data_IF_085992741533
#
_entry.id   IF_085992741533
#
_cell.length_a   1.000
_cell.length_b   1.000
_cell.length_c   1.000
_cell.angle_alpha   90.00
_cell.angle_beta   90.00
_cell.angle_gamma   90.00
#
_symmetry.space_group_name_H-M   'P 1'
#
loop_
_entity.id
_entity.type
_entity.pdbx_description
1 polymer ?
#
# COMPACT_ATOMS: atom_id res chain seq x y z
N UNK A 1 -32.45 -20.67 13.94
CA UNK A 1 -33.14 -19.42 13.60
C UNK A 1 -33.56 -19.42 12.03
N UNK A 2 -33.91 -20.71 11.32
CA UNK A 2 -34.04 -21.23 10.02
C UNK A 2 -35.59 -20.92 9.55
N UNK A 3 -36.40 -20.76 10.20
CA UNK A 3 -37.77 -20.72 10.41
C UNK A 3 -38.59 -19.51 10.16
N UNK A 4 -37.72 -18.75 10.10
CA UNK A 4 -38.24 -17.01 10.13
C UNK A 4 -38.32 -16.65 8.67
N UNK A 5 -37.38 -17.44 7.88
CA UNK A 5 -37.10 -16.77 6.78
C UNK A 5 -38.42 -16.82 5.09
N UNK A 6 -39.00 -17.61 5.83
CA UNK A 6 -40.13 -18.43 5.16
C UNK A 6 -41.29 -17.69 4.96
N UNK A 7 -40.96 -16.20 5.73
CA UNK A 7 -42.69 -15.85 6.03
C UNK A 7 -42.27 -14.14 5.37
N UNK A 8 -42.09 -14.03 4.56
CA UNK A 8 -41.35 -12.46 3.81
C UNK A 8 -42.68 -12.36 2.55
N UNK A 9 -43.22 -13.06 2.11
CA UNK A 9 -44.33 -13.15 0.63
C UNK A 9 -45.88 -13.04 1.29
N UNK A 10 -46.09 -12.43 2.22
CA UNK A 10 -47.63 -12.50 2.78
C UNK A 10 -47.43 -10.87 3.56
N UNK A 11 -48.19 -9.96 2.78
CA UNK A 11 -48.86 -8.81 3.35
C UNK A 11 -48.12 -7.60 3.36
N UNK A 12 -47.42 -6.98 2.06
CA UNK A 12 -47.37 -5.42 2.31
C UNK A 12 -47.68 -5.14 0.55
N UNK A 13 -48.19 -3.99 0.43
CA UNK A 13 -48.17 -4.11 -1.20
C UNK A 13 -47.60 -3.35 -1.54
N UNK A 14 -46.05 -3.82 -1.57
CA UNK A 14 -45.21 -3.52 -2.01
C UNK A 14 -44.55 -4.19 -3.90
N UNK A 15 -43.98 -3.41 -4.70
CA UNK A 15 -43.45 -4.03 -5.61
C UNK A 15 -42.67 -5.20 -5.30
N UNK A 16 -42.48 -6.34 -6.24
CA UNK A 16 -41.70 -7.56 -6.60
C UNK A 16 -40.10 -6.34 -6.44
N UNK A 17 -39.94 -5.82 -7.26
CA UNK A 17 -38.62 -5.40 -7.20
C UNK A 17 -37.93 -4.59 -6.25
N UNK A 18 -38.84 -3.98 -5.32
CA UNK A 18 -38.48 -4.04 -4.20
C UNK A 18 -38.16 -4.56 -3.00
N UNK A 19 -38.52 -6.04 -2.81
CA UNK A 19 -38.30 -6.87 -2.13
C UNK A 19 -37.26 -7.75 -2.86
N UNK A 20 -36.98 -7.86 -4.24
CA UNK A 20 -35.55 -8.21 -4.80
C UNK A 20 -34.64 -7.50 -4.08
N UNK A 21 -34.38 -5.65 -4.31
CA UNK A 21 -33.93 -4.96 -3.97
C UNK A 21 -32.92 -5.23 -2.20
N UNK A 22 -34.32 -5.59 -1.54
CA UNK A 22 -33.84 -5.51 -0.29
C UNK A 22 -33.01 -6.55 0.04
N UNK A 23 -33.53 -7.86 -0.54
CA UNK A 23 -32.57 -9.41 -0.78
C UNK A 23 -31.19 -8.83 -0.98
N UNK A 24 -30.99 -7.95 -1.91
CA UNK A 24 -29.80 -7.54 -2.35
C UNK A 24 -28.84 -6.85 -1.69
N UNK A 25 -29.50 -5.83 -0.90
CA UNK A 25 -29.18 -4.84 0.32
C UNK A 25 -28.37 -5.34 1.60
N UNK A 26 -29.61 -6.72 1.68
CA UNK A 26 -28.90 -7.39 2.89
C UNK A 26 -28.16 -8.13 2.72
N UNK A 27 -27.73 -8.90 1.54
CA UNK A 27 -26.36 -9.14 1.17
C UNK A 27 -25.34 -8.52 0.76
N UNK A 28 -25.48 -7.70 0.79
CA UNK A 28 -24.13 -6.58 0.75
C UNK A 28 -23.86 -5.89 1.55
N UNK A 29 -25.05 -5.73 2.60
CA UNK A 29 -24.58 -5.64 3.90
C UNK A 29 -24.06 -6.44 5.15
N UNK A 30 -23.97 -7.53 4.80
CA UNK A 30 -23.91 -8.75 5.42
C UNK A 30 -22.26 -8.70 5.06
N UNK A 31 -21.50 -8.83 3.91
CA UNK A 31 -20.33 -8.84 3.52
C UNK A 31 -19.53 -7.80 3.87
N UNK A 32 -20.08 -6.12 4.02
CA UNK A 32 -19.58 -5.00 4.01
C UNK A 32 -19.45 -4.58 5.28
N UNK A 33 -20.51 -4.91 6.43
CA UNK A 33 -20.83 -4.94 7.61
C UNK A 33 -20.62 -6.40 8.32
N UNK A 34 -19.79 -7.53 8.10
CA UNK A 34 -19.82 -8.60 8.56
C UNK A 34 -18.99 -8.31 10.26
N UNK A 35 -18.28 -7.65 9.92
CA UNK A 35 -17.33 -7.22 11.70
C UNK A 35 -17.93 -6.68 12.28
N UNK A 36 -19.30 -6.12 12.23
CA UNK A 36 -19.94 -5.39 13.11
C UNK A 36 -20.71 -6.41 13.93
N UNK A 37 -21.02 -7.68 13.13
CA UNK A 37 -22.21 -8.63 13.59
C UNK A 37 -21.13 -10.02 14.39
N UNK A 38 -20.04 -10.14 13.85
CA UNK A 38 -19.23 -11.68 13.64
C UNK A 38 -17.93 -10.70 14.32
N UNK A 39 -17.36 -11.37 15.75
CA UNK A 39 -15.93 -11.54 16.00
C UNK A 39 -14.97 -12.00 14.93
N UNK A 40 -13.61 -11.31 14.96
CA UNK A 40 -12.17 -11.23 14.32
C UNK A 40 -12.02 -12.55 13.84
N UNK A 41 -12.02 -13.43 14.85
CA UNK A 41 -11.89 -14.77 15.02
C UNK A 41 -12.76 -15.75 13.70
N UNK A 42 -14.02 -15.07 13.53
CA UNK A 42 -14.94 -15.78 12.72
C UNK A 42 -14.59 -15.56 11.15
N UNK A 43 -13.32 -14.71 10.70
CA UNK A 43 -13.37 -14.19 9.91
C UNK A 43 -12.88 -14.92 8.71
N UNK A 44 -12.26 -16.22 9.35
CA UNK A 44 -12.24 -17.32 8.15
C UNK A 44 -13.53 -18.36 7.64
N UNK A 45 -14.73 -17.89 8.41
CA UNK A 45 -16.00 -18.26 7.72
C UNK A 45 -16.80 -17.37 6.55
N UNK A 46 -16.21 -15.87 6.73
CA UNK A 46 -16.81 -15.03 5.92
C UNK A 46 -16.99 -15.30 4.62
N UNK A 47 -16.75 -16.37 3.65
CA UNK A 47 -16.09 -16.34 2.45
C UNK A 47 -17.26 -17.23 2.34
N UNK A 48 -17.40 -18.29 2.96
CA UNK A 48 -18.45 -19.59 3.15
C UNK A 48 -19.87 -19.27 3.58
N UNK A 49 -19.70 -18.67 4.30
CA UNK A 49 -21.43 -17.89 4.88
C UNK A 49 -21.71 -16.76 3.99
N UNK A 50 -21.09 -16.11 3.08
CA UNK A 50 -21.38 -15.12 2.10
C UNK A 50 -21.58 -15.91 0.75
N UNK A 51 -21.04 -17.09 0.72
CA UNK A 51 -21.64 -17.83 -0.34
C UNK A 51 -22.78 -18.46 0.14
N UNK A 52 -23.32 -19.44 0.66
CA UNK A 52 -24.68 -20.02 1.55
C UNK A 52 -25.52 -18.45 1.08
N UNK A 53 -25.49 -17.25 1.65
CA UNK A 53 -26.50 -16.59 1.51
C UNK A 53 -26.59 -16.08 0.03
N UNK A 54 -25.91 -15.94 -0.61
CA UNK A 54 -25.75 -15.74 -1.89
C UNK A 54 -26.79 -16.78 -2.54
N UNK A 55 -26.54 -17.77 -2.55
CA UNK A 55 -27.44 -19.08 -3.06
C UNK A 55 -28.65 -19.40 -2.54
N UNK A 56 -29.13 -18.52 -1.14
CA UNK A 56 -29.88 -18.44 -1.09
C UNK A 56 -30.77 -17.13 -1.68
N UNK A 57 -30.42 -16.20 -2.01
CA UNK A 57 -30.74 -14.82 -2.48
C UNK A 57 -30.86 -15.18 -4.11
N UNK A 58 -30.14 -16.16 -4.78
CA UNK A 58 -30.63 -16.47 -5.90
C UNK A 58 -31.74 -17.37 -6.37
N UNK A 59 -31.98 -18.27 -5.32
CA UNK A 59 -33.35 -18.53 -5.21
C UNK A 59 -34.32 -18.20 -5.05
N UNK A 60 -34.69 -16.91 -4.08
CA UNK A 60 -35.46 -16.01 -4.31
C UNK A 60 -35.55 -15.12 -5.57
N UNK A 61 -34.50 -14.98 -6.01
CA UNK A 61 -34.66 -14.18 -7.93
C UNK A 61 -35.07 -15.44 -8.43
N UNK A 62 -34.93 -16.79 -8.62
CA UNK A 62 -35.40 -17.58 -9.40
C UNK A 62 -36.98 -17.83 -9.14
N UNK A 63 -37.38 -17.75 -8.14
CA UNK A 63 -38.82 -18.28 -8.05
C UNK A 63 -39.31 -16.60 -7.82
N UNK A 64 -38.99 -15.94 -8.17
CA UNK A 64 -39.80 -14.04 -8.77
C UNK A 64 -39.54 -13.89 -9.67
N UNK A 65 -38.65 -14.60 -10.87
CA UNK A 65 -38.48 -14.48 -12.42
C UNK A 65 -39.25 -13.49 -12.97
N UNK A 66 -40.22 -14.15 -13.34
CA UNK A 66 -41.35 -13.81 -14.10
C UNK A 66 -42.03 -12.21 -13.99
N UNK A 67 -42.16 -12.44 -12.72
CA UNK A 67 -43.39 -11.71 -12.74
C UNK A 67 -42.30 -10.28 -12.17
N UNK A 68 -40.36 -10.12 -11.59
CA UNK A 68 -40.06 -9.20 -11.50
C UNK A 68 -39.21 -8.55 -13.03
N UNK A 69 -39.71 -9.85 -13.94
CA UNK A 69 -39.36 -9.31 -15.26
C UNK A 69 -40.17 -8.57 -15.62
N UNK A 70 -41.58 -9.09 -15.66
CA UNK A 70 -42.62 -8.11 -16.39
C UNK A 70 -43.18 -7.03 -15.68
N UNK A 71 -42.80 -6.92 -14.19
CA UNK A 71 -42.37 -5.72 -13.50
C UNK A 71 -41.54 -4.49 -14.10
N UNK A 72 -40.17 -4.90 -14.26
CA UNK A 72 -39.18 -4.15 -14.94
C UNK A 72 -37.81 -4.90 -14.88
N UNK A 73 -37.90 -5.50 -16.42
CA UNK A 73 -36.87 -6.30 -16.71
C UNK A 73 -35.32 -5.69 -16.48
N UNK A 74 -35.26 -4.36 -16.78
CA UNK A 74 -34.08 -3.88 -16.45
C UNK A 74 -33.16 -3.76 -15.35
N UNK A 75 -34.08 -3.44 -14.53
CA UNK A 75 -33.52 -3.62 -12.64
C UNK A 75 -33.94 -4.86 -12.26
N UNK A 76 -34.72 -5.75 -12.66
CA UNK A 76 -34.47 -6.70 -12.57
C UNK A 76 -32.83 -7.89 -12.75
N UNK A 77 -32.62 -7.77 -13.99
CA UNK A 77 -31.31 -7.94 -14.67
C UNK A 77 -30.16 -7.28 -13.64
N UNK A 78 -30.32 -6.14 -13.34
CA UNK A 78 -29.26 -5.30 -12.61
C UNK A 78 -29.38 -5.64 -11.23
N UNK A 79 -30.08 -6.04 -10.42
CA UNK A 79 -30.31 -6.43 -8.91
C UNK A 79 -29.25 -7.95 -9.20
N UNK A 80 -30.18 -9.20 -10.17
CA UNK A 80 -29.84 -10.35 -10.30
C UNK A 80 -28.11 -10.06 -10.38
N UNK A 81 -27.53 -9.09 -11.42
CA UNK A 81 -26.22 -9.27 -11.81
C UNK A 81 -25.15 -8.87 -10.17
N UNK A 82 -25.82 -8.25 -9.94
CA UNK A 82 -25.26 -7.42 -8.66
C UNK A 82 -25.14 -8.50 -7.07
N UNK A 83 -26.31 -9.15 -7.20
CA UNK A 83 -26.35 -10.37 -6.75
C UNK A 83 -24.95 -11.72 -7.15
N UNK A 84 -25.22 -11.84 -8.41
CA UNK A 84 -23.93 -12.69 -8.40
C UNK A 84 -22.57 -11.89 -8.39
N UNK A 85 -22.37 -10.54 -8.44
CA UNK A 85 -21.11 -10.09 -8.37
C UNK A 85 -20.66 -9.95 -6.51
N UNK A 86 -21.39 -9.87 -6.17
CA UNK A 86 -21.04 -9.66 -4.91
C UNK A 86 -19.63 -10.64 -3.81
N UNK A 87 -19.22 -11.55 -4.37
CA UNK A 87 -18.18 -12.25 -3.97
C UNK A 87 -17.18 -11.39 -5.15
N UNK A 88 -15.85 -11.65 -4.62
CA UNK A 88 -14.79 -10.98 -4.74
C UNK A 88 -14.09 -11.38 -6.47
N UNK A 89 -14.44 -13.32 -6.52
CA UNK A 89 -14.08 -13.69 -8.07
C UNK A 89 -15.01 -13.34 -8.89
N UNK A 90 -14.20 -12.91 -9.94
CA UNK A 90 -15.41 -13.04 -11.52
C UNK A 90 -16.75 -14.20 -11.54
N UNK A 91 -17.65 -13.25 -11.74
CA UNK A 91 -18.89 -14.52 -12.02
C UNK A 91 -19.64 -14.22 -13.48
N UNK A 92 -19.41 -15.27 -14.64
CA UNK A 92 -19.92 -14.87 -16.23
C UNK A 92 -21.60 -14.82 -16.09
N UNK A 93 -22.50 -14.95 -15.00
CA UNK A 93 -23.72 -14.65 -14.49
C UNK A 93 -23.90 -13.55 -14.48
N UNK A 94 -23.03 -12.81 -13.71
CA UNK A 94 -23.01 -11.79 -13.45
C UNK A 94 -22.65 -10.66 -14.53
N UNK A 95 -22.25 -11.38 -15.02
CA UNK A 95 -21.78 -10.36 -16.28
C UNK A 95 -22.77 -10.11 -17.91
N UNK A 96 -23.29 -11.36 -18.00
CA UNK A 96 -24.73 -11.59 -18.51
C UNK A 96 -25.86 -10.77 -18.12
N UNK A 97 -26.07 -10.57 -16.66
CA UNK A 97 -27.11 -10.35 -16.54
C UNK A 97 -26.97 -8.30 -16.75
N UNK A 98 -25.83 -8.28 -16.01
CA UNK A 98 -25.49 -6.83 -16.29
C UNK A 98 -25.16 -5.84 -17.60
N UNK A 99 -24.70 -7.05 -18.38
CA UNK A 99 -24.94 -6.75 -20.11
C UNK A 99 -26.63 -6.82 -20.58
N UNK A 100 -27.17 -7.10 -19.87
CA UNK A 100 -28.76 -7.03 -20.17
C UNK A 100 -29.31 -5.65 -19.71
N UNK A 101 -28.79 -5.61 -18.52
CA UNK A 101 -29.41 -4.60 -17.31
C UNK A 101 -29.24 -3.45 -18.36
N UNK A 102 -27.89 -2.65 -18.68
CA UNK A 102 -27.48 -1.64 -19.35
C UNK A 102 -27.83 -1.57 -21.14
N UNK A 103 -27.83 -2.27 -21.10
CA UNK A 103 -28.40 -2.53 -22.73
C UNK A 103 -30.37 -2.16 -22.98
N UNK A 104 -31.31 -2.79 -21.70
CA UNK A 104 -32.08 -2.35 -21.34
C UNK A 104 -32.21 -0.53 -21.00
N UNK A 105 -31.63 -0.42 -20.06
CA UNK A 105 -31.57 1.29 -20.14
C UNK A 105 -30.09 1.19 -19.49
N UNK A 106 -29.54 2.65 -20.61
CA UNK A 106 -28.05 2.78 -20.78
C UNK A 106 -28.40 3.83 -19.77
N UNK A 107 -29.50 4.57 -19.09
CA UNK A 107 -29.19 5.19 -18.00
C UNK A 107 -28.97 4.88 -16.82
N UNK A 108 -28.72 3.71 -16.02
CA UNK A 108 -28.87 3.09 -15.09
C UNK A 108 -27.08 2.78 -14.62
N UNK A 109 -26.64 4.36 -13.94
CA UNK A 109 -25.54 4.54 -13.46
C UNK A 109 -25.00 3.31 -12.93
N UNK A 110 -25.57 2.76 -11.82
CA UNK A 110 -25.69 1.72 -10.92
C UNK A 110 -25.19 0.53 -11.94
N UNK A 111 -26.06 0.02 -12.43
CA UNK A 111 -25.59 -1.20 -13.60
C UNK A 111 -24.15 -1.17 -14.38
N UNK A 112 -24.02 0.18 -15.42
CA UNK A 112 -22.57 0.26 -15.53
C UNK A 112 -21.68 0.23 -14.78
N UNK A 113 -21.66 0.82 -13.29
CA UNK A 113 -20.64 0.59 -12.11
C UNK A 113 -20.29 -0.89 -11.98
N UNK A 114 -21.70 -1.53 -11.64
CA UNK A 114 -21.40 -3.13 -11.39
C UNK A 114 -21.16 -4.09 -12.68
N UNK A 115 -21.24 -3.65 -14.01
CA UNK A 115 -20.65 -4.05 -14.87
C UNK A 115 -19.08 -4.28 -14.99
N UNK A 116 -18.76 -2.96 -15.02
CA UNK A 116 -17.12 -2.02 -15.08
C UNK A 116 -16.50 -3.09 -13.82
N UNK A 117 -16.67 -3.35 -12.62
CA UNK A 117 -16.35 -4.37 -11.04
C UNK A 117 -16.34 -5.59 -11.97
N UNK A 118 -17.41 -5.95 -12.51
CA UNK A 118 -17.42 -7.34 -12.95
C UNK A 118 -16.32 -7.54 -14.04
N UNK A 119 -15.92 -6.77 -15.30
CA UNK A 119 -15.18 -6.64 -15.88
C UNK A 119 -13.55 -6.92 -15.30
N UNK A 120 -13.52 -6.04 -14.55
CA UNK A 120 -12.45 -5.52 -13.65
C UNK A 120 -11.73 -7.39 -13.40
N UNK A 121 -12.78 -7.64 -12.38
CA UNK A 121 -12.50 -9.33 -12.22
C UNK A 121 -12.07 -10.18 -12.85
N UNK A 122 -12.76 -10.16 -14.27
CA UNK A 122 -12.10 -10.56 -15.42
C UNK A 122 -10.57 -10.19 -16.10
N UNK A 123 -10.18 -9.74 -15.18
CA UNK A 123 -8.59 -8.57 -15.49
C UNK A 123 -9.13 -7.91 -17.05
N UNK A 124 -10.18 -7.25 -17.47
CA UNK A 124 -10.46 -6.91 -18.85
C UNK A 124 -10.63 -5.44 -18.62
N UNK A 125 -9.24 -5.02 -18.45
CA UNK A 125 -9.43 -3.58 -17.68
C UNK A 125 -9.96 -2.36 -18.94
N UNK A 126 -9.76 -2.81 -19.79
CA UNK A 126 -10.33 -1.68 -21.15
C UNK A 126 -11.86 -1.52 -21.29
N UNK A 127 -12.47 -2.65 -21.07
CA UNK A 127 -13.61 -2.91 -21.12
C UNK A 127 -14.52 -2.19 -19.74
N UNK A 128 -13.67 -2.41 -18.87
CA UNK A 128 -13.96 -1.64 -17.41
C UNK A 128 -13.89 -0.47 -16.73
N UNK A 129 -12.80 0.18 -17.80
CA UNK A 129 -12.38 1.60 -18.07
C UNK A 129 -13.46 2.18 -18.74
N UNK A 130 -14.24 1.56 -20.05
CA UNK A 130 -15.56 2.02 -20.70
C UNK A 130 -16.78 1.81 -20.19
N UNK A 131 -17.19 1.11 -19.35
CA UNK A 131 -18.15 1.02 -18.58
C UNK A 131 -17.87 2.02 -17.53
N UNK A 132 -17.50 2.21 -16.84
CA UNK A 132 -17.13 3.57 -15.79
C UNK A 132 -17.18 5.01 -16.67
N UNK A 133 -16.56 5.06 -17.34
CA UNK A 133 -16.51 6.37 -18.11
C UNK A 133 -17.82 6.81 -18.81
N UNK A 134 -18.90 5.12 -19.12
CA UNK A 134 -20.23 5.26 -20.05
C UNK A 134 -21.23 5.45 -18.56
N UNK A 135 -20.96 5.37 -17.02
CA UNK A 135 -21.35 5.72 -16.24
C UNK A 135 -21.04 7.04 -15.76
N UNK A 136 -20.13 7.80 -15.71
CA UNK A 136 -19.79 9.10 -15.17
C UNK A 136 -20.54 9.97 -16.64
N UNK A 137 -20.25 9.59 -17.48
CA UNK A 137 -21.72 10.33 -19.04
C UNK A 137 -22.46 10.55 -18.36
N UNK A 138 -23.57 9.41 -18.08
CA UNK A 138 -24.32 9.73 -17.65
C UNK A 138 -25.08 10.60 -16.00
N UNK A 139 -24.23 10.03 -15.19
CA UNK A 139 -24.09 10.95 -14.14
C UNK A 139 -22.91 11.09 -13.35
N UNK A 140 -22.45 12.21 -12.62
CA UNK A 140 -21.17 12.28 -12.05
C UNK A 140 -21.48 11.51 -10.64
N UNK A 141 -20.59 10.59 -10.47
CA UNK A 141 -21.03 9.60 -9.32
C UNK A 141 -19.49 9.08 -8.80
N UNK A 142 -18.79 9.09 -7.24
CA UNK A 142 -18.31 8.23 -6.44
C UNK A 142 -17.55 7.51 -6.84
N UNK A 143 -18.44 6.14 -7.26
CA UNK A 143 -18.30 4.73 -7.58
C UNK A 143 -17.19 4.92 -8.68
N UNK A 144 -18.06 5.62 -9.63
CA UNK A 144 -17.37 5.39 -10.95
C UNK A 144 -15.80 6.42 -11.07
N UNK A 145 -15.65 7.39 -10.00
CA UNK A 145 -14.24 7.94 -10.10
C UNK A 145 -13.85 7.25 -9.05
N UNK A 146 -13.98 6.33 -8.37
CA UNK A 146 -12.82 5.30 -7.25
C UNK A 146 -12.41 4.33 -8.10
N UNK A 147 -13.11 3.63 -9.31
CA UNK A 147 -13.21 2.67 -9.80
C UNK A 147 -12.18 3.02 -11.05
N UNK A 148 -12.01 4.72 -11.70
CA UNK A 148 -11.00 4.93 -12.49
C UNK A 148 -10.00 5.07 -12.28
N UNK A 149 -9.90 6.20 -10.57
CA UNK A 149 -8.75 6.21 -10.38
C UNK A 149 -7.81 4.83 -10.05
N UNK A 150 -8.65 3.97 -9.94
CA UNK A 150 -8.00 2.45 -9.58
C UNK A 150 -7.27 1.92 -10.92
N UNK A 151 -8.28 1.87 -12.13
CA UNK A 151 -7.78 1.55 -12.88
C UNK A 151 -6.92 1.88 -13.70
N UNK A 152 -7.01 3.61 -13.78
CA UNK A 152 -5.98 4.12 -14.23
C UNK A 152 -4.29 4.10 -14.43
N UNK A 153 -4.18 4.18 -12.82
CA UNK A 153 -2.82 4.04 -12.17
C UNK A 153 -2.41 2.61 -12.14
N UNK A 154 -2.88 1.77 -12.28
CA UNK A 154 -2.81 0.08 -12.67
C UNK A 154 -2.49 -0.29 -14.08
N UNK A 155 -3.03 0.46 -14.79
CA UNK A 155 -2.53 0.90 -16.71
C UNK A 155 -1.34 0.24 -16.88
N UNK A 156 -0.56 -0.56 -17.98
CA UNK A 156 0.50 -0.59 -18.35
C UNK A 156 0.47 1.19 -19.18
N UNK A 157 1.77 1.60 -18.67
CA UNK A 157 2.08 2.28 -19.39
C UNK A 157 3.45 2.26 -20.51
N UNK A 158 3.64 2.46 -21.65
CA UNK A 158 4.90 2.46 -22.63
C UNK A 158 5.87 3.65 -22.79
N UNK A 159 5.37 4.65 -21.87
CA UNK A 159 6.67 5.46 -21.19
C UNK A 159 6.40 6.32 -19.72
N UNK A 160 7.49 7.02 -19.55
CA UNK A 160 7.52 6.91 -17.78
C UNK A 160 6.33 8.46 -17.72
N UNK A 161 6.66 9.29 -18.93
CA UNK A 161 5.46 10.23 -19.10
C UNK A 161 4.11 10.14 -18.59
N UNK A 162 3.98 8.88 -19.92
CA UNK A 162 2.50 8.24 -19.52
C UNK A 162 2.18 7.87 -18.02
N UNK A 163 2.56 6.76 -17.60
CA UNK A 163 3.18 6.56 -16.26
C UNK A 163 2.69 7.22 -15.59
N UNK A 164 3.39 8.89 -15.46
CA UNK A 164 3.23 10.19 -14.38
C UNK A 164 1.82 10.69 -14.85
N UNK A 165 1.43 10.61 -16.18
CA UNK A 165 -0.04 11.49 -16.54
C UNK A 165 -1.26 10.65 -15.82
N UNK A 166 -0.71 8.65 -15.84
CA UNK A 166 -2.11 8.09 -15.39
C UNK A 166 -2.13 8.62 -13.25
N UNK A 167 -1.00 8.11 -12.88
CA UNK A 167 -1.04 8.43 -11.86
C UNK A 167 -1.64 9.96 -11.05
N UNK A 168 -1.40 11.15 -12.02
CA UNK A 168 -1.77 12.59 -11.38
C UNK A 168 -3.51 12.04 -12.26
N UNK A 169 -3.75 11.67 -12.97
CA UNK A 169 -5.12 11.11 -13.11
C UNK A 169 -5.48 10.63 -12.11
N UNK A 170 -5.01 9.41 -11.85
CA UNK A 170 -5.62 8.56 -10.75
C UNK A 170 -5.82 9.64 -9.33
N UNK A 171 -5.01 11.17 -9.04
CA UNK A 171 -4.99 11.50 -7.84
C UNK A 171 -6.08 12.31 -7.82
N UNK A 172 -6.35 12.85 -9.44
CA UNK A 172 -7.43 13.39 -9.33
C UNK A 172 -8.93 13.26 -9.56
N UNK A 173 -9.14 12.05 -9.72
CA UNK A 173 -10.21 11.42 -9.90
C UNK A 173 -10.36 10.97 -8.39
N UNK A 174 -9.76 10.50 -7.60
CA UNK A 174 -9.80 9.95 -6.22
C UNK A 174 -9.88 11.33 -5.11
N UNK A 175 -9.54 12.43 -5.42
CA UNK A 175 -10.25 13.55 -4.95
C UNK A 175 -11.50 14.34 -5.28
N UNK A 176 -11.80 14.17 -6.40
CA UNK A 176 -12.85 14.12 -6.99
C UNK A 176 -14.22 13.12 -6.20
N UNK A 177 -13.71 11.98 -6.48
CA UNK A 177 -14.85 11.15 -5.64
C UNK A 177 -15.09 11.80 -4.18
N UNK A 178 -13.78 12.23 -3.47
CA UNK A 178 -13.87 12.47 -2.18
C UNK A 178 -14.96 13.63 -1.80
N UNK A 179 -14.68 14.65 -2.73
CA UNK A 179 -15.76 16.04 -2.56
C UNK A 179 -16.61 15.65 -3.20
N UNK A 180 -17.61 14.90 -3.35
CA UNK A 180 -18.74 14.22 -3.46
C UNK A 180 -19.05 13.62 -2.30
N UNK A 181 -18.26 13.05 -1.42
CA UNK A 181 -18.77 12.44 -0.37
C UNK A 181 -17.69 12.46 0.49
N UNK A 182 -17.41 13.49 1.86
CA UNK A 182 -16.15 13.32 2.33
C UNK A 182 -16.22 12.18 3.75
N UNK A 183 -17.57 11.74 4.07
CA UNK A 183 -17.56 10.76 4.82
C UNK A 183 -17.82 9.40 4.65
N UNK A 184 -17.43 9.27 2.97
CA UNK A 184 -17.09 7.67 2.32
C UNK A 184 -15.57 7.42 2.62
N UNK A 185 -15.75 6.48 3.50
CA UNK A 185 -14.22 5.86 4.02
C UNK A 185 -13.63 5.04 2.46
N UNK A 186 -13.67 4.31 1.52
CA UNK A 186 -13.28 3.78 0.61
C UNK A 186 -12.96 4.97 -0.48
N UNK A 187 -13.45 5.89 -0.88
CA UNK A 187 -13.05 7.15 -1.09
C UNK A 187 -11.72 7.80 -0.65
N UNK A 188 -11.69 7.84 0.42
CA UNK A 188 -10.48 8.10 1.42
C UNK A 188 -9.50 7.40 1.44
N UNK A 189 -9.73 5.81 1.16
CA UNK A 189 -8.57 5.09 0.93
C UNK A 189 -8.27 4.81 -0.43
N UNK A 190 -8.99 5.33 -1.49
CA UNK A 190 -8.79 5.25 -2.78
C UNK A 190 -7.81 6.50 -2.97
N UNK A 191 -8.29 7.36 -2.15
CA UNK A 191 -6.95 9.05 -2.30
C UNK A 191 -5.85 8.62 -1.52
N UNK A 192 -5.69 7.93 -0.41
CA UNK A 192 -4.56 7.04 0.03
C UNK A 192 -3.53 6.64 -0.95
N UNK A 193 -4.26 5.70 -1.27
CA UNK A 193 -3.54 5.04 -2.53
C UNK A 193 -3.33 5.39 -3.43
N UNK A 194 -3.52 6.81 -4.38
CA UNK A 194 -3.44 7.49 -5.74
C UNK A 194 -2.50 7.95 -4.71
N UNK A 195 -2.27 8.80 -3.72
CA UNK A 195 -1.22 9.86 -2.75
C UNK A 195 -0.07 8.48 -3.02
N UNK A 196 0.20 7.42 -2.65
CA UNK A 196 0.73 6.96 -2.14
C UNK A 196 1.79 6.27 -3.83
N UNK A 197 0.91 6.06 -4.90
CA UNK A 197 1.08 5.65 -6.12
C UNK A 197 1.81 7.35 -6.45
N UNK A 198 1.50 8.25 -6.50
CA UNK A 198 2.17 9.45 -6.21
C UNK A 198 3.80 9.81 -6.17
N UNK A 199 3.32 9.68 -4.65
CA UNK A 199 5.26 9.40 -4.42
C UNK A 199 5.65 8.49 -4.18
N UNK A 200 5.51 7.39 -4.90
CA UNK A 200 6.44 6.32 -5.62
C UNK A 200 6.51 6.52 -7.46
N UNK A 201 5.87 6.83 -7.90
CA UNK A 201 6.22 6.98 -9.25
C UNK A 201 6.52 8.51 -10.15
N UNK A 202 6.43 10.05 -9.19
CA UNK A 202 6.72 10.93 -9.80
C UNK A 202 7.85 11.66 -8.52
N UNK A 203 7.36 11.93 -7.38
CA UNK A 203 8.32 12.44 -6.65
C UNK A 203 7.95 11.28 -5.12
N UNK A 204 9.56 11.66 -4.94
CA UNK A 204 9.12 10.93 -3.26
C UNK A 204 9.37 12.15 -2.57
N UNK A 205 8.21 12.80 -2.79
CA UNK A 205 7.85 14.25 -1.47
C UNK A 205 7.58 13.40 -0.64
N UNK A 206 8.47 13.75 0.70
CA UNK A 206 7.54 13.60 1.87
C UNK A 206 6.01 14.20 2.16
N UNK A 207 5.69 15.15 1.86
CA UNK A 207 4.35 15.43 1.64
C UNK A 207 3.72 14.57 0.91
N UNK A 208 3.80 14.07 0.14
CA UNK A 208 2.71 13.00 -0.61
C UNK A 208 2.24 12.03 0.22
N UNK A 209 3.68 11.30 0.99
CA UNK A 209 3.52 10.15 1.78
C UNK A 209 2.44 10.74 3.39
N UNK A 210 2.80 11.70 3.71
CA UNK A 210 1.75 12.72 4.85
C UNK A 210 0.53 12.89 4.24
N UNK A 211 0.03 12.85 3.23
CA UNK A 211 -1.34 13.14 2.61
C UNK A 211 -2.09 11.70 2.36
N UNK A 212 -0.80 10.59 1.99
CA UNK A 212 -1.51 9.23 1.96
C UNK A 212 -2.17 8.80 3.14
N UNK A 213 -1.12 8.80 4.07
CA UNK A 213 -1.21 8.18 5.14
C UNK A 213 -2.48 9.30 6.55
N UNK A 214 -2.42 10.75 6.04
CA UNK A 214 -3.84 11.00 6.65
C UNK A 214 -5.25 10.81 5.75
N UNK A 215 -5.32 10.43 4.68
CA UNK A 215 -6.43 9.58 3.85
C UNK A 215 -7.07 8.51 4.48
N UNK A 216 -5.61 7.53 4.65
CA UNK A 216 -5.83 5.79 5.52
C UNK A 216 -6.65 6.47 6.87
N UNK A 217 -5.78 7.73 7.51
CA UNK A 217 -6.23 7.92 9.14
C UNK A 217 -8.22 8.29 8.93
N UNK A 218 -8.61 8.97 7.73
CA UNK A 218 -9.61 9.24 8.10
C UNK A 218 -10.92 8.44 6.74
N UNK A 219 -10.01 7.55 6.26
CA UNK A 219 -11.16 6.32 5.61
C UNK A 219 -11.20 5.67 6.86
N UNK A 220 -10.14 4.80 7.88
CA UNK A 220 -10.18 3.74 8.87
C UNK A 220 -10.91 4.17 10.17
N UNK A 221 -11.90 5.67 10.29
CA UNK A 221 -12.98 6.17 11.30
C UNK A 221 -14.15 5.61 10.51
N UNK A 222 -14.09 5.57 9.43
CA UNK A 222 -15.50 4.95 9.04
C UNK A 222 -15.35 3.53 8.84
N UNK A 223 -17.13 2.88 9.79
CA UNK A 223 -17.24 1.65 10.32
C UNK A 223 -16.59 0.66 8.93
N UNK A 224 -16.93 0.71 8.03
CA UNK A 224 -17.14 -0.41 7.09
C UNK A 224 -15.64 -0.41 6.77
N UNK A 225 -14.83 0.55 5.22
CA UNK A 225 -13.49 0.44 5.39
C UNK A 225 -12.90 0.71 6.34
N UNK A 226 -12.82 0.86 7.62
CA UNK A 226 -11.73 0.51 8.56
C UNK A 226 -11.56 -0.94 8.88
N UNK A 227 -12.30 -1.78 8.43
CA UNK A 227 -12.41 -3.35 8.14
C UNK A 227 -11.96 -3.79 7.37
N UNK A 228 -11.70 -2.77 6.26
CA UNK A 228 -11.12 -3.40 5.01
C UNK A 228 -9.95 -3.57 4.96
N UNK A 229 -9.32 -5.13 4.62
CA UNK A 229 -7.94 -5.82 4.80
C UNK A 229 -7.36 -5.37 3.92
N UNK A 230 -7.49 -4.79 3.03
CA UNK A 230 -6.75 -3.96 1.73
C UNK A 230 -6.16 -2.78 2.30
N UNK A 231 -7.12 -1.67 2.67
CA UNK A 231 -6.44 -0.27 3.32
C UNK A 231 -5.33 -0.66 4.09
N UNK A 232 -5.57 -1.75 5.03
CA UNK A 232 -4.45 -2.01 6.50
C UNK A 232 -3.02 -2.65 5.42
N UNK A 233 -3.22 -3.35 4.89
CA UNK A 233 -2.32 -3.54 3.96
C UNK A 233 -1.54 -2.33 3.45
N UNK A 234 -1.91 -1.63 2.75
CA UNK A 234 -1.06 -0.47 1.59
C UNK A 234 -0.93 0.72 2.98
N UNK A 235 -1.56 0.94 4.01
CA UNK A 235 -1.04 1.53 5.10
C UNK A 235 0.49 0.69 5.63
N UNK A 236 0.01 -0.54 5.96
CA UNK A 236 1.67 -1.19 6.21
C UNK A 236 2.98 -0.72 5.53
N UNK A 237 2.50 -1.03 4.10
CA UNK A 237 3.44 -0.61 2.80
C UNK A 237 4.21 0.65 3.20
N UNK A 238 3.58 1.49 3.41
CA UNK A 238 3.38 3.51 3.67
C UNK A 238 4.49 3.55 5.12
N UNK A 239 3.80 2.88 5.95
CA UNK A 239 4.64 2.79 7.48
C UNK A 239 6.10 2.09 7.54
N UNK A 240 5.94 0.97 6.36
CA UNK A 240 7.54 0.11 6.36
C UNK A 240 8.47 0.76 5.52
N UNK A 241 7.83 1.88 4.75
CA UNK A 241 8.68 2.90 4.00
C UNK A 241 9.24 4.16 4.99
N UNK A 242 8.45 4.71 5.70
CA UNK A 242 8.24 5.59 6.50
C UNK A 242 9.79 5.13 7.81
N UNK A 243 9.86 3.56 7.67
CA UNK A 243 10.69 3.14 9.22
C UNK A 243 10.06 2.51 10.07
N UNK A 244 8.99 3.06 10.25
CA UNK A 244 7.87 2.86 11.39
C UNK A 244 7.11 1.40 11.21
N UNK A 245 8.92 0.89 11.60
CA UNK A 245 8.74 -0.76 11.39
C UNK A 245 7.40 -1.35 12.86
N UNK A 246 6.82 -0.94 13.78
CA UNK A 246 6.00 -1.21 14.59
C UNK A 246 4.75 -1.24 14.28
N UNK A 247 3.87 0.30 13.81
CA UNK A 247 2.98 0.67 13.34
C UNK A 247 2.50 -0.79 11.97
N UNK A 248 3.74 -0.44 10.67
CA UNK A 248 3.96 -1.13 9.80
C UNK A 248 3.37 -2.80 10.25
N UNK A 249 4.19 -3.49 11.36
CA UNK A 249 3.41 -4.51 11.66
C UNK A 249 2.51 -4.89 12.48
N UNK A 250 1.76 -3.72 12.85
CA UNK A 250 0.46 -4.14 13.53
C UNK A 250 -0.24 -3.93 12.49
N UNK A 251 -0.31 -2.99 11.55
CA UNK A 251 -1.35 -2.94 10.08
C UNK A 251 -1.11 -4.52 9.44
N UNK A 252 -0.20 -4.80 9.23
CA UNK A 252 -0.22 -6.32 8.51
C UNK A 252 -1.11 -7.08 9.25
N UNK A 253 -0.41 -7.32 10.41
CA UNK A 253 -1.34 -8.16 11.46
C UNK A 253 -2.83 -7.67 11.08
N UNK A 254 -3.40 -6.72 10.97
CA UNK A 254 -4.58 -6.04 11.23
C UNK A 254 -5.08 -6.54 9.91
N UNK A 255 -4.68 -6.60 8.67
CA UNK A 255 -4.84 -6.94 7.68
C UNK A 255 -4.75 -8.31 7.59
N UNK A 256 -4.59 -9.44 8.57
CA UNK A 256 -3.97 -10.61 8.12
C UNK A 256 -5.30 -11.24 8.91
N UNK A 257 -5.83 -10.95 9.86
CA UNK A 257 -6.98 -10.87 10.89
C UNK A 257 -8.16 -10.20 10.15
N UNK A 258 -8.27 -9.40 9.20
CA UNK A 258 -9.78 -9.22 8.36
C UNK A 258 -9.80 -10.21 7.00
N UNK A 259 -9.02 -10.80 7.00
CA UNK A 259 -9.00 -11.75 5.88
C UNK A 259 -7.93 -12.62 6.17
N UNK A 260 -7.56 -13.32 6.63
CA UNK A 260 -6.98 -15.01 7.02
C UNK A 260 -6.85 -15.56 5.92
N UNK A 261 -7.40 -15.42 4.60
CA UNK A 261 -7.47 -16.15 3.50
C UNK A 261 -6.47 -15.81 2.52
N UNK A 262 -6.04 -14.56 2.61
CA UNK A 262 -4.94 -13.13 2.20
C UNK A 262 -3.50 -13.98 2.12
N UNK A 263 -3.12 -14.64 1.79
CA UNK A 263 -1.49 -14.82 2.25
C UNK A 263 -0.12 -13.57 2.37
N UNK A 264 -0.73 -12.88 1.15
CA UNK A 264 0.17 -11.57 0.55
C UNK A 264 0.71 -10.61 2.20
N UNK A 265 -0.23 -10.08 3.20
CA UNK A 265 -0.01 -9.58 4.15
C UNK A 265 0.64 -10.37 5.20
N UNK A 266 0.54 -11.22 5.34
CA UNK A 266 1.30 -12.74 6.13
C UNK A 266 2.58 -12.98 5.76
N UNK A 267 2.51 -12.68 4.71
CA UNK A 267 4.39 -13.14 4.06
C UNK A 267 5.21 -11.74 4.22
N UNK A 268 4.41 -10.32 4.17
CA UNK A 268 5.10 -9.24 3.92
C UNK A 268 5.34 -9.14 5.53
N UNK A 269 4.51 -9.46 6.36
CA UNK A 269 4.35 -9.23 7.98
C UNK A 269 6.06 -10.20 8.19
N UNK A 270 5.82 -11.35 7.65
CA UNK A 270 7.34 -12.46 7.94
C UNK A 270 8.46 -12.05 7.41
N UNK A 271 8.48 -11.25 6.49
CA UNK A 271 9.55 -10.46 5.53
C UNK A 271 9.83 -9.83 6.35
N UNK A 272 8.87 -8.33 7.03
CA UNK A 272 9.43 -7.48 7.91
C UNK A 272 10.35 -7.70 9.48
N UNK A 273 9.51 -9.29 9.98
CA UNK A 273 10.30 -9.80 10.98
C UNK A 273 11.86 -10.28 10.94
N UNK A 274 11.50 -11.00 9.55
CA UNK A 274 13.04 -11.46 9.24
C UNK A 274 14.21 -10.40 8.73
N UNK A 275 14.01 -9.47 8.27
CA UNK A 275 14.57 -8.49 8.19
C UNK A 275 14.97 -7.56 9.35
N UNK A 276 14.15 -7.36 10.02
CA UNK A 276 14.19 -6.72 11.69
C UNK A 276 15.36 -7.54 12.77
N UNK A 277 14.78 -9.03 12.44
CA UNK A 277 16.04 -9.84 13.43
C UNK A 277 17.25 -10.20 12.96
N UNK A 278 17.77 -10.11 11.33
CA UNK A 278 18.48 -9.94 10.52
C UNK A 278 19.15 -8.65 10.96
N UNK A 279 18.87 -7.65 11.08
CA UNK A 279 19.45 -6.22 11.17
C UNK A 279 19.80 -6.45 12.48
N UNK A 280 19.32 -7.07 13.77
CA UNK A 280 19.28 -6.58 15.34
C UNK A 280 19.92 -7.79 15.60
N UNK A 281 20.82 -8.74 14.91
CA UNK A 281 21.71 -9.47 14.76
C UNK A 281 23.31 -9.22 14.59
N UNK A 282 23.48 -8.77 13.35
CA UNK A 282 23.90 -7.84 12.50
C UNK A 282 24.64 -6.76 12.93
N UNK A 283 23.50 -6.36 13.63
CA UNK A 283 24.32 -5.06 14.75
C UNK A 283 25.41 -5.45 15.72
N UNK A 284 24.38 -6.13 16.36
CA UNK A 284 24.93 -6.99 17.63
C UNK A 284 25.92 -7.34 16.87
N UNK A 285 26.06 -8.20 16.57
CA UNK A 285 27.03 -9.71 16.15
C UNK A 285 28.25 -8.72 15.47
N UNK A 286 28.42 -6.82 14.65
CA UNK A 286 28.89 -6.74 14.05
C UNK A 286 29.31 -6.96 12.60
N UNK A 287 28.22 -7.32 12.28
CA UNK A 287 28.33 -8.15 10.69
C UNK A 287 28.99 -9.45 10.87
N UNK A 288 28.74 -10.32 11.65
CA UNK A 288 29.87 -11.30 12.04
C UNK A 288 31.52 -11.89 11.49
N UNK A 289 31.94 -10.36 11.54
CA UNK A 289 33.22 -10.46 11.34
C UNK A 289 34.31 -10.66 12.32
N UNK A 290 35.32 -11.13 11.96
CA UNK A 290 36.40 -11.75 12.33
C UNK A 290 37.42 -10.64 13.03
N UNK A 291 37.57 -10.55 14.56
CA UNK A 291 38.57 -9.25 15.36
C UNK A 291 39.61 -8.80 13.97
N UNK A 292 40.15 -9.62 13.33
CA UNK A 292 41.15 -9.05 12.20
C UNK A 292 40.78 -8.15 11.40
N UNK A 293 40.03 -8.57 11.07
CA UNK A 293 39.31 -8.08 9.44
C UNK A 293 38.49 -6.90 10.20
N UNK A 294 37.72 -6.77 11.32
CA UNK A 294 37.35 -5.50 12.04
C UNK A 294 38.63 -4.85 12.34
N UNK A 295 39.82 -5.00 12.72
CA UNK A 295 41.12 -4.01 13.00
C UNK A 295 41.68 -3.78 11.37
N UNK A 296 41.61 -4.39 10.27
CA UNK A 296 42.30 -3.66 8.90
C UNK A 296 40.91 -2.82 8.73
N UNK A 297 39.76 -2.84 9.32
CA UNK A 297 38.88 -2.01 8.79
C UNK A 297 39.45 -0.73 9.17
N UNK A 298 39.36 -0.78 10.70
CA UNK A 298 39.24 0.29 11.67
C UNK A 298 40.78 1.62 11.12
N UNK A 299 41.99 0.55 10.52
CA UNK A 299 42.72 1.34 10.04
C UNK A 299 42.75 2.10 8.59
N UNK A 300 41.59 1.99 8.00
CA UNK A 300 41.20 2.38 6.99
C UNK A 300 40.25 3.73 6.93
N UNK A 301 39.91 4.42 8.18
CA UNK A 301 39.34 5.20 8.65
C UNK A 301 40.38 6.45 8.74
N UNK A 302 40.00 7.30 8.43
CA UNK A 302 41.08 8.69 8.43
C UNK A 302 39.89 9.81 7.43
N UNK A 303 40.57 10.94 7.60
CA UNK A 303 40.06 12.11 6.87
C UNK A 303 40.08 12.37 5.74
N UNK A 304 40.44 11.44 4.83
CA UNK A 304 41.22 11.52 3.56
C UNK A 304 39.63 10.58 2.88
N UNK A 305 39.16 9.85 3.51
CA UNK A 305 37.83 8.50 3.17
C UNK A 305 36.72 10.14 2.87
N UNK A 306 36.55 11.53 3.57
CA UNK A 306 35.60 12.24 3.71
C UNK A 306 35.61 12.47 2.36
N UNK A 307 36.45 12.74 0.99
CA UNK A 307 36.84 13.28 -0.03
C UNK A 307 36.35 14.49 0.09
N UNK A 308 35.28 15.19 -1.10
CA UNK A 308 35.04 16.28 -1.02
C UNK A 308 34.63 17.05 0.32
N UNK A 309 34.58 16.29 1.15
CA UNK A 309 34.30 16.91 2.56
C UNK A 309 35.54 16.87 3.66
N UNK A 310 35.93 16.57 3.04
CA UNK A 310 37.67 17.21 3.67
C UNK A 310 37.60 18.57 3.92
N UNK A 311 37.70 19.23 4.70
CA UNK A 311 38.17 20.76 4.91
C UNK A 311 36.97 21.22 5.37
N UNK A 312 35.80 20.07 5.38
CA UNK A 312 34.36 20.59 5.51
C UNK A 312 33.33 21.42 4.97
N UNK A 313 33.80 21.01 3.68
CA UNK A 313 32.96 22.25 2.45
C UNK A 313 31.24 21.24 2.31
N UNK A 314 30.07 21.58 2.51
CA UNK A 314 28.95 20.78 2.25
C UNK A 314 28.24 22.12 1.18
N UNK A 315 27.61 21.37 0.02
CA UNK A 315 26.50 22.03 -0.42
C UNK A 315 25.21 21.73 0.20
N UNK A 316 24.17 22.17 0.87
CA UNK A 316 23.14 21.64 1.58
C UNK A 316 22.29 21.70 0.38
N UNK A 317 21.25 20.80 0.18
CA UNK A 317 19.98 20.71 -1.16
C UNK A 317 19.44 22.22 -1.10
N UNK A 318 19.49 22.73 -0.08
CA UNK A 318 18.59 24.82 -0.27
C UNK A 318 19.93 25.81 -0.99
N UNK A 319 21.34 24.63 -1.38
CA UNK A 319 22.02 25.81 -1.91
C UNK A 319 23.08 26.45 -1.08
N UNK A 320 23.07 26.48 0.45
CA UNK A 320 24.01 26.85 1.48
C UNK A 320 25.35 26.47 1.41
N UNK A 321 26.74 26.58 2.00
CA UNK A 321 27.85 26.42 1.82
C UNK A 321 28.24 26.04 3.42
N UNK A 322 27.59 25.20 3.93
CA UNK A 322 28.16 24.98 5.25
C UNK A 322 29.34 24.25 5.78
N UNK A 323 29.79 24.68 7.19
CA UNK A 323 31.21 23.90 7.44
C UNK A 323 30.36 22.33 8.15
N UNK A 324 31.08 21.19 7.46
CA UNK A 324 30.60 19.78 8.73
C UNK A 324 31.95 19.52 9.23
N UNK A 325 31.23 19.14 10.66
CA UNK A 325 32.33 18.75 11.32
C UNK A 325 31.96 17.16 11.45
N UNK A 326 33.27 16.86 11.45
CA UNK A 326 33.21 14.75 11.58
C UNK A 326 33.01 14.14 13.07
N UNK A 327 31.71 13.91 13.38
CA UNK A 327 31.70 13.23 14.30
C UNK A 327 31.11 11.62 14.74
N UNK A 328 31.48 10.80 15.68
CA UNK A 328 31.14 9.87 15.98
C UNK A 328 30.22 9.05 15.77
N UNK A 329 29.71 8.26 15.59
CA UNK A 329 28.35 7.34 15.93
C UNK A 329 27.33 7.46 17.21
N UNK A 330 28.66 7.95 18.00
CA UNK A 330 28.35 7.48 19.40
C UNK A 330 27.57 9.14 20.17
N UNK A 331 27.96 10.17 19.34
CA UNK A 331 27.97 11.42 19.44
C UNK A 331 26.55 12.25 18.57
N UNK A 332 26.28 11.70 17.83
CA UNK A 332 24.80 11.99 16.55
C UNK A 332 23.62 11.65 17.85
N UNK A 333 22.56 12.89 17.41
CA UNK A 333 21.08 12.54 17.85
C UNK A 333 20.30 12.25 16.89
N UNK A 334 19.10 11.58 17.51
CA UNK A 334 17.78 11.19 16.76
C UNK A 334 17.08 12.31 16.12
N UNK A 335 16.80 12.61 14.66
CA UNK A 335 16.44 13.37 14.13
C UNK A 335 17.87 14.32 12.74
N UNK A 336 17.59 15.17 11.97
CA UNK A 336 18.16 15.69 11.15
C UNK A 336 19.92 16.18 12.08
N UNK A 337 21.21 15.73 11.70
CA UNK A 337 22.21 16.26 12.55
C UNK A 337 22.60 17.04 11.13
N UNK A 338 22.28 18.60 11.45
CA UNK A 338 22.71 19.85 10.24
C UNK A 338 24.39 19.78 10.43
N UNK A 339 25.03 20.01 9.72
CA UNK A 339 26.24 20.65 9.83
C UNK A 339 27.33 19.05 10.51
N UNK A 340 27.10 17.70 9.90
CA UNK A 340 27.65 16.78 11.04
C UNK A 340 27.88 16.02 9.83
N UNK A 341 29.47 15.44 9.65
CA UNK A 341 29.38 14.19 8.94
C UNK A 341 30.23 12.96 10.02
N UNK A 342 29.24 11.87 9.31
CA UNK A 342 29.33 10.73 9.82
C UNK A 342 30.96 9.54 8.89
N UNK A 343 31.69 9.16 9.62
CA UNK A 343 32.33 8.06 8.55
C UNK A 343 32.68 6.65 9.05
N UNK A 344 32.60 5.82 8.49
CA UNK A 344 32.19 4.19 8.85
C UNK A 344 32.71 3.59 8.04
N UNK A 345 32.95 2.18 8.23
CA UNK A 345 33.24 1.22 7.34
C UNK A 345 31.96 -0.05 7.01
N UNK A 346 31.71 -0.21 6.13
CA UNK A 346 30.39 -1.28 5.80
C UNK A 346 30.93 -2.33 6.35
N UNK A 347 30.43 -3.39 6.99
CA UNK A 347 30.78 -4.69 7.83
C UNK A 347 29.51 -5.14 6.89
N UNK A 348 28.84 -4.97 6.82
CA UNK A 348 27.53 -6.24 6.37
C UNK A 348 26.60 -5.50 5.76
N UNK A 349 25.70 -6.36 4.37
CA UNK A 349 24.16 -6.08 3.99
C UNK A 349 23.27 -6.69 4.39
N UNK A 350 22.24 -6.10 4.99
CA UNK A 350 21.13 -6.66 5.36
C UNK A 350 20.38 -7.43 4.15
N UNK A 351 19.71 -8.25 4.39
CA UNK A 351 18.96 -8.71 2.99
C UNK A 351 17.56 -8.22 3.44
N UNK A 352 16.68 -7.51 2.56
CA UNK A 352 15.19 -7.58 2.15
C UNK A 352 14.95 -8.48 0.99
N UNK A 353 13.84 -8.38 1.38
CA UNK A 353 13.36 -9.45 -0.47
C UNK A 353 12.36 -8.45 -1.00
N UNK A 354 12.45 -6.71 -0.35
CA UNK A 354 11.82 -5.89 -1.24
C UNK A 354 13.00 -5.89 -1.61
N UNK A 355 12.92 -4.54 -3.05
CA UNK A 355 14.25 -4.16 -3.44
C UNK A 355 14.86 -3.19 -3.23
N UNK A 356 13.65 -2.42 -2.00
CA UNK A 356 13.83 -0.73 -1.54
C UNK A 356 13.77 -0.86 0.12
N UNK A 357 14.44 -0.40 0.48
CA UNK A 357 15.50 0.33 0.91
C UNK A 357 16.58 -1.09 0.71
N UNK A 358 18.08 -0.63 0.33
CA UNK A 358 19.09 -1.12 0.24
C UNK A 358 19.94 -1.04 1.72
N UNK A 359 19.85 -1.54 2.74
CA UNK A 359 20.33 -2.25 3.55
C UNK A 359 21.71 -2.44 4.17
N UNK A 360 22.59 -1.61 5.04
CA UNK A 360 23.93 -2.19 5.02
C UNK A 360 24.06 -1.08 6.56
N UNK A 361 25.08 -2.19 7.42
CA UNK A 361 25.45 -1.72 8.93
C UNK A 361 27.23 -0.67 8.87
N UNK A 362 27.43 0.35 9.09
CA UNK A 362 28.49 0.72 9.29
C UNK A 362 29.05 0.72 10.76
N UNK A 363 30.43 0.58 10.63
CA UNK A 363 31.18 0.77 11.95
C UNK A 363 31.94 1.54 11.95
N UNK A 364 32.14 3.09 12.92
CA UNK A 364 33.03 3.84 13.03
C UNK A 364 34.04 3.25 14.45
N UNK A 365 35.08 4.50 14.47
CA UNK A 365 36.15 4.23 14.70
C UNK A 365 36.16 3.76 16.37
N UNK A 366 35.00 3.79 17.45
CA UNK A 366 34.70 3.31 18.65
C UNK A 366 33.99 2.44 18.61
N UNK A 367 33.95 1.56 17.17
CA UNK A 367 33.33 0.10 17.10
C UNK A 367 31.65 0.37 17.37
N UNK A 368 30.89 1.50 17.31
CA UNK A 368 29.91 1.92 17.26
C UNK A 368 29.35 1.47 16.03
N UNK A 369 28.25 0.60 15.68
CA UNK A 369 27.38 -0.08 14.68
C UNK A 369 25.80 0.52 14.37
N UNK A 370 25.64 1.04 13.21
CA UNK A 370 24.62 1.65 12.83
C UNK A 370 23.78 1.10 11.52
N UNK A 371 22.64 1.13 11.64
CA UNK A 371 22.42 0.25 10.42
C UNK A 371 22.26 1.53 9.33
N UNK A 372 22.18 1.70 8.17
CA UNK A 372 21.66 2.49 7.37
C UNK A 372 20.64 1.83 5.91
N UNK A 373 20.00 2.80 5.54
CA UNK A 373 18.84 2.30 5.06
C UNK A 373 18.84 3.42 3.54
N UNK A 374 19.56 3.07 2.77
CA UNK A 374 19.62 3.38 1.00
C UNK A 374 18.69 2.99 0.20
N UNK A 375 18.03 4.76 -0.08
CA UNK A 375 16.56 4.69 -0.97
C UNK A 375 17.45 5.09 -2.18
N UNK A 376 16.58 4.80 -3.23
CA UNK A 376 16.85 5.26 -4.47
C UNK A 376 18.10 5.55 -5.60
N UNK A 377 18.17 3.70 -4.80
CA UNK A 377 20.05 3.34 -5.89
C UNK A 377 19.60 1.97 -7.03
N UNK A 378 20.10 2.56 -7.80
CA UNK A 378 19.99 1.13 -8.55
C UNK A 378 20.05 -0.35 -8.67
N UNK A 379 19.50 -0.96 -9.12
CA UNK A 379 19.32 -2.43 -8.61
C UNK A 379 21.14 -2.73 -9.44
N UNK A 380 21.47 -3.58 -7.76
CA UNK A 380 23.20 -4.04 -7.66
C UNK A 380 24.25 -3.12 -7.79
N UNK A 381 23.91 -1.48 -7.82
CA UNK A 381 24.82 -0.40 -7.65
C UNK A 381 25.71 -0.25 -5.72
N UNK A 382 24.88 -1.22 -4.91
CA UNK A 382 24.96 -0.81 -3.61
C UNK A 382 26.38 -0.73 -3.05
N UNK A 383 26.90 -0.49 -2.23
CA UNK A 383 28.11 -0.34 -1.24
C UNK A 383 28.49 -2.45 -0.75
N UNK A 384 29.91 -2.29 -0.32
CA UNK A 384 30.32 -4.02 -0.59
C UNK A 384 31.14 -3.62 1.00
N UNK A 385 30.90 -4.87 1.78
CA UNK A 385 31.97 -5.04 3.25
C UNK A 385 32.87 -4.74 2.94
N UNK A 386 33.75 -3.37 3.47
CA UNK A 386 35.04 -3.06 3.55
C UNK A 386 35.14 -1.64 2.99
N UNK A 387 33.83 -1.12 2.22
CA UNK A 387 34.03 0.19 2.11
C UNK A 387 33.89 1.21 2.82
N UNK A 388 34.87 2.71 2.44
CA UNK A 388 34.65 3.30 3.60
C UNK A 388 33.40 4.56 2.96
N UNK A 389 32.50 4.76 4.06
CA UNK A 389 31.39 5.54 3.77
C UNK A 389 31.30 6.88 4.44
N UNK A 390 31.25 8.07 3.68
CA UNK A 390 31.08 9.10 4.56
C UNK A 390 29.56 9.40 4.35
N UNK A 391 28.73 10.17 5.15
CA UNK A 391 27.38 10.76 5.35
C UNK A 391 27.05 11.98 6.20
N UNK A 392 27.09 13.04 4.96
CA UNK A 392 27.09 14.15 5.55
C UNK A 392 25.45 14.12 6.33
N UNK A 393 24.93 15.52 7.05
CA UNK A 393 23.62 15.60 7.33
C UNK A 393 22.97 14.36 7.85
N UNK A 394 23.40 13.36 8.54
CA UNK A 394 22.95 12.17 8.84
C UNK A 394 21.30 12.02 9.56
N UNK A 395 20.41 11.97 8.68
CA UNK A 395 19.22 11.53 9.71
C UNK A 395 19.50 10.38 10.37
N UNK A 396 19.09 10.47 12.05
CA UNK A 396 19.44 9.11 12.84
C UNK A 396 17.70 9.09 13.20
N UNK A 397 17.87 7.65 13.36
CA UNK A 397 16.17 6.94 13.84
C UNK A 397 16.73 6.33 15.39
N UNK A 398 15.97 6.55 16.44
CA UNK A 398 16.18 4.94 17.15
C UNK A 398 15.03 4.63 17.08
N UNK A 399 15.27 2.96 16.77
CA UNK A 399 14.47 2.15 16.51
C UNK A 399 14.00 1.91 18.13
N UNK A 400 12.70 1.37 18.67
CA UNK A 400 13.07 0.73 19.85
C UNK A 400 11.40 0.56 20.22
N UNK A 401 11.19 -0.76 19.99
CA UNK A 401 10.01 -1.31 20.10
C UNK A 401 9.95 -3.19 20.76
N UNK A 402 8.79 -3.71 20.90
CA UNK A 402 9.11 -5.21 21.14
C UNK A 402 7.71 -5.69 19.69
N UNK A 403 7.47 -6.90 19.32
CA UNK A 403 6.94 -7.24 18.32
C UNK A 403 6.45 -9.07 19.00
N UNK A 404 5.39 -9.77 19.97
CA UNK A 404 5.54 -10.73 19.97
C UNK A 404 6.61 -10.90 21.54
N UNK A 405 7.52 -12.01 21.59
CA UNK A 405 8.45 -12.43 22.22
C UNK A 405 9.66 -11.44 21.78
N UNK A 406 9.82 -10.97 20.88
CA UNK A 406 11.08 -10.44 20.51
C UNK A 406 11.21 -8.34 20.84
N UNK A 407 12.44 -8.21 20.93
CA UNK A 407 12.81 -6.46 21.31
C UNK A 407 13.64 -5.97 20.21
N UNK A 408 13.09 -5.11 19.39
CA UNK A 408 13.82 -4.42 18.13
C UNK A 408 14.58 -3.50 19.31
N UNK A 409 16.16 -3.08 19.03
CA UNK A 409 16.84 -1.59 19.53
C UNK A 409 17.87 -1.78 19.09
N UNK A 410 17.77 -0.52 17.84
CA UNK A 410 18.59 -0.07 17.18
C UNK A 410 18.80 1.07 16.52
N UNK A 411 19.69 2.02 16.36
CA UNK A 411 19.85 3.44 15.49
C UNK A 411 20.36 2.76 14.13
N UNK A 412 19.36 3.66 13.47
CA UNK A 412 19.71 3.58 11.82
C UNK A 412 19.85 5.54 11.26
N UNK A 413 20.24 5.20 10.29
CA UNK A 413 20.45 6.36 8.96
C UNK A 413 19.85 6.43 7.96
N UNK A 414 18.82 7.33 7.93
CA UNK A 414 17.99 7.18 6.43
C UNK A 414 18.95 7.92 5.34
N UNK A 415 19.08 7.66 4.41
CA UNK A 415 19.91 7.80 3.08
C UNK A 415 18.49 8.15 1.67
N UNK A 416 17.91 9.39 1.80
CA UNK A 416 17.32 9.35 0.90
C UNK A 416 17.61 9.63 -0.32
N UNK A 417 18.67 10.19 -0.69
CA UNK A 417 19.26 10.62 -1.95
C UNK A 417 20.81 9.82 -1.91
N UNK A 418 21.09 8.60 -2.43
CA UNK A 418 22.75 8.41 -2.45
C UNK A 418 24.11 9.27 -2.98
N UNK A 419 23.42 10.34 -3.88
CA UNK A 419 24.25 11.46 -4.19
C UNK A 419 24.87 12.42 -3.19
N UNK A 420 24.22 12.28 -1.63
CA UNK A 420 24.82 12.84 -0.79
C UNK A 420 25.70 11.74 0.00
N UNK A 421 26.14 10.38 0.08
CA UNK A 421 27.36 9.87 0.09
C UNK A 421 28.55 9.94 -0.75
N UNK A 422 29.57 9.59 0.22
CA UNK A 422 31.28 9.48 -0.51
C UNK A 422 31.45 8.00 -0.17
N UNK A 423 31.91 7.53 -0.83
CA UNK A 423 32.07 5.99 -0.55
C UNK A 423 33.82 5.98 -1.31
N UNK A 424 34.78 5.67 -0.51
CA UNK A 424 36.32 5.26 -0.32
C UNK A 424 36.81 6.54 -0.60
N UNK A 425 36.59 7.70 -0.56
CA UNK A 425 36.43 9.25 -0.75
C UNK A 425 36.46 9.45 -1.87
N UNK A 426 35.57 9.03 -2.46
CA UNK A 426 34.99 9.45 -3.70
C UNK A 426 33.72 9.42 -3.89
N UNK A 427 32.97 11.30 -4.14
CA UNK A 427 31.47 11.07 -4.34
C UNK A 427 30.64 10.06 -5.51
N UNK A 428 29.66 9.80 -4.64
CA UNK A 428 28.47 8.75 -5.36
C UNK A 428 28.13 9.84 -6.71
N UNK A 429 28.13 9.09 -7.99
CA UNK A 429 27.85 9.63 -9.20
C UNK A 429 26.42 9.37 -9.66
N UNK A 430 25.79 9.86 -10.70
CA UNK A 430 24.81 9.86 -11.26
C UNK A 430 24.33 8.43 -11.76
N UNK A 431 24.97 7.75 -12.19
CA UNK A 431 24.86 6.46 -12.80
C UNK A 431 24.86 5.10 -11.55
N UNK A 432 24.80 5.73 -10.32
CA UNK A 432 24.34 4.58 -9.47
C UNK A 432 22.67 5.06 -9.03
N UNK A 433 21.97 6.29 -9.06
CA UNK A 433 20.62 6.27 -9.01
C UNK A 433 19.73 5.58 -9.96
N UNK A 434 18.89 4.73 -8.97
CA UNK A 434 17.28 4.37 -9.99
C UNK A 434 17.18 5.31 -10.86
N UNK A 435 16.74 4.30 -12.31
CA UNK A 435 16.10 4.93 -12.92
C UNK A 435 14.67 4.77 -12.17
N UNK A 436 13.77 6.22 -11.73
CA UNK A 436 12.34 5.96 -11.30
C UNK A 436 11.53 4.70 -11.83
N UNK A 437 11.75 3.30 -11.72
CA UNK A 437 11.22 2.09 -12.09
C UNK A 437 10.73 1.63 -10.71
N UNK A 438 9.54 1.84 -10.20
CA UNK A 438 8.82 0.60 -9.20
C UNK A 438 8.00 -0.28 -10.44
N UNK A 439 8.17 -1.64 -9.99
CA UNK A 439 7.62 -2.12 -10.27
C UNK A 439 6.42 -2.28 -9.00
N UNK A 440 4.88 -2.22 -9.95
CA UNK A 440 3.61 -2.08 -8.94
C UNK A 440 3.44 -3.39 -8.59
N UNK A 441 2.96 -3.76 -7.93
CA UNK A 441 2.57 -5.14 -7.14
C UNK A 441 0.69 -5.78 -7.96
N UNK A 442 1.18 -6.26 -8.58
CA UNK A 442 -0.56 -7.10 -9.00
C UNK A 442 -0.72 -7.95 -7.78
N UNK A 443 -1.71 -7.45 -7.26
CA UNK A 443 -2.40 -7.64 -6.65
C UNK A 443 -4.13 -6.25 -6.46
N UNK A 444 -4.91 -7.39 -7.17
CA UNK A 444 -6.06 -6.76 -7.10
C UNK A 444 -6.45 -7.66 -6.25
N UNK A 445 -7.52 -6.44 -5.85
CA UNK A 445 -8.29 -6.88 -4.29
C UNK A 445 -7.93 -6.79 -3.19
#
# INVERSE_FOLDING_TARGET
MENKEKVLVSESKGQISDTLEECVKKLYAFRDCYFEYHPIEEASMKHSRLQEKLENTILIFNENSEAAISENRARYFYLLGRAHDVIATHSALAEEALTKAVKLDPKLVHAWNQLGECYWKRDNIKDAKNCFQGALSQDKNKISLRNLSMLVRHETADSREEKIANVEQSLDLAKQAVEIDTNDGDSWSVLGNAHLSYFFAIQQNPKSLQHAMSAYLQAEKHSIAGHNPSLHYNKAVALKYEEDYKSALDAYSRSCQLDPTWEEPYTKQQQLISYLDNTVDLINNKGRLKAKKIQSLLKELNEKQLGPYEGGHYKSPGGQTVKLECRKLSQVKPGLNEEVVILGAVICSVRDDDSVPFTFCIMDSEKSVFAVTLYNLARGKGVIIGDIVAIPEPYVSFVNFSHGSKKYIFNSIRVGNPLVMVVNGKKVKKDKLASAELSTFKSAY
#
